data_IF_123369579301
#
_entry.id   IF_123369579301
#
_cell.length_a   1.000
_cell.length_b   1.000
_cell.length_c   1.000
_cell.angle_alpha   90.00
_cell.angle_beta   90.00
_cell.angle_gamma   90.00
#
_symmetry.space_group_name_H-M   'P 1'
#
loop_
_entity.id
_entity.type
_entity.pdbx_description
1 polymer ?
#
# COMPACT_ATOMS: atom_id res chain seq x y z
N UNK A 1 11.85 -18.85 -38.66
CA UNK A 1 12.85 -18.14 -37.80
C UNK A 1 12.16 -16.95 -37.39
N UNK A 2 11.30 -17.17 -36.27
CA UNK A 2 10.13 -16.37 -35.12
C UNK A 2 10.69 -15.88 -33.97
N UNK A 3 11.75 -15.12 -33.71
CA UNK A 3 11.95 -15.34 -32.62
C UNK A 3 11.34 -13.87 -31.58
N UNK A 4 10.06 -14.18 -30.90
CA UNK A 4 9.28 -13.39 -29.98
C UNK A 4 10.17 -13.37 -28.34
N UNK A 5 11.21 -12.07 -28.93
CA UNK A 5 11.32 -11.15 -27.95
C UNK A 5 10.27 -10.76 -26.85
N UNK A 6 10.04 -11.59 -25.92
CA UNK A 6 9.50 -11.31 -24.50
C UNK A 6 10.33 -10.58 -23.58
N UNK A 7 10.76 -8.69 -23.58
CA UNK A 7 11.49 -8.04 -22.42
C UNK A 7 10.24 -8.47 -21.44
N UNK A 8 11.20 -8.44 -20.03
CA UNK A 8 10.83 -9.00 -19.26
C UNK A 8 9.49 -8.19 -18.87
N UNK A 9 8.88 -8.67 -18.25
CA UNK A 9 7.16 -8.08 -17.63
C UNK A 9 7.73 -7.41 -15.93
N UNK A 10 7.53 -6.30 -15.48
CA UNK A 10 7.71 -5.56 -14.10
C UNK A 10 7.05 -6.87 -12.77
N UNK A 11 8.29 -7.03 -11.97
CA UNK A 11 7.58 -7.76 -10.66
C UNK A 11 6.95 -6.87 -9.73
N UNK A 12 5.93 -7.02 -9.57
CA UNK A 12 5.69 -5.87 -8.40
C UNK A 12 5.56 -7.15 -7.37
N UNK A 13 6.13 -7.08 -5.89
CA UNK A 13 5.29 -7.63 -4.56
C UNK A 13 4.12 -7.61 -4.46
N UNK A 14 2.92 -8.21 -3.97
CA UNK A 14 1.94 -7.76 -3.70
C UNK A 14 1.73 -8.23 -2.14
N UNK A 15 1.35 -7.42 -1.00
CA UNK A 15 1.04 -7.70 0.06
C UNK A 15 -0.18 -7.76 0.11
N UNK A 16 -0.35 -8.84 1.34
CA UNK A 16 -1.86 -9.20 1.65
C UNK A 16 -1.79 -8.13 3.16
N UNK A 17 -3.03 -7.41 3.01
CA UNK A 17 -2.99 -6.22 4.23
C UNK A 17 -4.35 -6.69 4.76
N UNK A 18 -4.88 -6.43 6.13
CA UNK A 18 -6.00 -6.77 7.20
C UNK A 18 -5.93 -4.64 7.25
N UNK A 19 -7.67 -4.55 6.82
CA UNK A 19 -7.90 -3.35 6.47
C UNK A 19 -9.69 -3.27 7.91
N UNK A 20 -9.91 -2.03 8.48
CA UNK A 20 -11.74 -2.30 8.59
C UNK A 20 -12.31 -1.44 8.54
N UNK A 21 -13.08 -2.05 7.71
CA UNK A 21 -14.17 -1.11 6.63
C UNK A 21 -15.33 -1.14 7.15
N UNK A 22 -16.15 0.03 7.43
CA UNK A 22 -17.03 -0.28 7.95
C UNK A 22 -17.43 -1.06 9.46
N UNK A 23 -16.35 -1.27 10.39
CA UNK A 23 -16.53 -2.11 11.34
C UNK A 23 -16.02 -3.33 10.98
N UNK A 24 -16.01 -4.18 9.84
CA UNK A 24 -15.52 -5.43 9.13
C UNK A 24 -14.33 -5.13 9.25
N UNK A 25 -13.49 -6.46 9.39
CA UNK A 25 -12.05 -7.02 8.65
C UNK A 25 -12.52 -7.27 7.02
N UNK A 26 -11.42 -6.62 6.26
CA UNK A 26 -11.38 -6.95 4.61
C UNK A 26 -9.96 -7.49 4.53
N UNK A 27 -9.66 -8.04 3.99
CA UNK A 27 -7.95 -8.57 3.36
C UNK A 27 -8.64 -7.23 1.40
N UNK A 28 -6.99 -7.08 1.68
CA UNK A 28 -6.67 -6.22 0.50
C UNK A 28 -5.45 -6.48 0.14
N UNK A 29 -5.29 -6.32 -0.97
CA UNK A 29 -4.06 -6.59 -1.96
C UNK A 29 -3.36 -4.88 -1.93
N UNK A 30 -1.98 -4.75 -1.12
CA UNK A 30 -0.97 -3.91 -1.48
C UNK A 30 -0.25 -4.30 -2.32
N UNK A 31 -0.38 -3.58 -3.32
CA UNK A 31 0.55 -3.39 -4.40
C UNK A 31 2.09 -3.02 -3.61
N UNK A 32 3.07 -3.62 -3.86
CA UNK A 32 4.77 -2.97 -3.75
C UNK A 32 5.03 -1.78 -4.78
N UNK A 33 5.49 -0.40 -4.07
CA UNK A 33 5.82 0.40 -4.77
C UNK A 33 7.23 -0.24 -5.22
N UNK A 34 8.20 -0.25 -6.66
CA UNK A 34 9.04 -0.56 -6.75
C UNK A 34 10.46 0.57 -5.81
N UNK A 35 10.35 1.51 -4.73
CA UNK A 35 10.92 1.99 -4.01
C UNK A 35 11.04 0.85 -2.46
N UNK A 36 12.09 0.83 -2.13
CA UNK A 36 12.99 0.51 -0.68
C UNK A 36 11.46 0.77 -0.08
N UNK A 37 10.89 -0.46 0.95
CA UNK A 37 10.06 0.10 1.90
C UNK A 37 9.80 1.38 2.31
N UNK A 38 9.03 2.68 1.78
CA UNK A 38 8.76 3.77 2.00
C UNK A 38 9.29 3.94 3.47
N UNK A 39 10.39 4.47 3.81
CA UNK A 39 10.95 4.58 4.85
C UNK A 39 10.03 5.08 6.28
N UNK A 40 8.85 5.95 5.51
CA UNK A 40 7.52 6.52 5.72
C UNK A 40 6.74 5.32 6.26
N UNK A 41 6.14 4.07 6.40
CA UNK A 41 5.79 2.89 6.99
C UNK A 41 6.57 2.54 8.00
N UNK A 42 7.99 2.45 8.26
CA UNK A 42 8.65 2.20 9.46
C UNK A 42 8.52 3.27 10.52
N UNK A 43 8.05 4.41 9.84
CA UNK A 43 7.87 5.88 10.52
C UNK A 43 6.65 5.73 11.35
N UNK A 44 5.72 4.83 10.64
CA UNK A 44 4.22 5.36 11.55
C UNK A 44 4.02 4.11 12.30
N UNK A 45 5.40 3.03 12.40
CA UNK A 45 5.05 2.09 14.00
C UNK A 45 4.66 2.62 15.13
N UNK A 46 3.94 2.27 15.73
CA UNK A 46 3.18 2.37 16.74
C UNK A 46 2.06 4.30 16.95
N UNK A 47 1.80 4.69 15.13
CA UNK A 47 1.23 5.91 15.49
C UNK A 47 -0.34 5.02 14.32
N UNK A 48 -1.18 5.95 14.52
CA UNK A 48 -2.38 5.61 13.74
C UNK A 48 -2.26 6.44 12.61
N UNK A 49 -2.58 5.92 11.45
CA UNK A 49 -3.10 7.05 10.33
C UNK A 49 -4.47 7.43 10.30
N UNK A 50 -5.14 8.12 10.00
CA UNK A 50 -6.25 8.77 9.33
C UNK A 50 -6.30 9.36 8.10
N UNK A 51 -7.10 8.87 7.23
CA UNK A 51 -7.11 9.65 5.70
C UNK A 51 -9.07 9.68 5.56
N UNK A 52 -9.41 10.99 5.36
CA UNK A 52 -10.64 10.93 4.70
C UNK A 52 -10.37 11.37 3.55
N UNK A 53 -10.88 10.24 2.67
CA UNK A 53 -11.36 9.95 1.23
C UNK A 53 -12.40 10.80 0.94
N UNK A 54 -12.04 12.42 0.44
CA UNK A 54 -13.13 13.07 0.49
C UNK A 54 -11.97 14.25 -0.49
N UNK A 55 -12.64 14.97 -1.38
CA UNK A 55 -12.34 16.10 -2.10
C UNK A 55 -11.90 16.86 -0.53
N UNK A 56 -10.12 17.29 -1.00
CA UNK A 56 -10.12 18.04 0.51
C UNK A 56 -9.90 17.66 1.68
N UNK A 57 -9.72 16.12 1.79
CA UNK A 57 -9.86 15.38 3.59
C UNK A 57 -8.46 15.85 3.55
N UNK A 58 -8.24 15.11 5.36
CA UNK A 58 -7.38 15.44 5.85
C UNK A 58 -6.86 13.92 6.29
N UNK A 59 -5.52 14.54 6.63
CA UNK A 59 -4.53 13.50 6.48
C UNK A 59 -4.36 13.72 7.87
N UNK A 60 -4.34 12.85 9.12
CA UNK A 60 -3.87 12.60 10.42
C UNK A 60 -2.83 11.80 10.85
N UNK A 61 -2.20 12.10 11.61
CA UNK A 61 -0.92 11.07 11.82
C UNK A 61 -0.67 11.46 13.73
N UNK A 62 -1.15 10.62 14.82
CA UNK A 62 -0.90 10.46 16.02
C UNK A 62 -0.52 9.33 16.17
N UNK A 63 0.19 9.57 17.62
CA UNK A 63 0.78 8.27 18.55
C UNK A 63 -0.43 7.85 18.81
N UNK A 64 0.10 6.19 18.66
CA UNK A 64 -1.12 5.24 19.47
C UNK A 64 -1.48 5.08 20.66
#
# INVERSE_FOLDING_TARGET
MCSFHLEKWYYFDLYTGTVIWDGQYQEIDIAESETEPLLGMALLYRYRLQVDNIEGGKVKIEAL
#
